data_IF_067426101298
#
_entry.id   IF_067426101298
#
_cell.length_a   1.000
_cell.length_b   1.000
_cell.length_c   1.000
_cell.angle_alpha   90.00
_cell.angle_beta   90.00
_cell.angle_gamma   90.00
#
_symmetry.space_group_name_H-M   'P 1'
#
loop_
_entity.id
_entity.type
_entity.pdbx_description
1 polymer ?
#
# COMPACT_ATOMS: atom_id res chain seq x y z
N UNK A 1 -19.30 -15.24 -41.07
CA UNK A 1 -17.69 -16.31 -41.10
C UNK A 1 -17.92 -16.81 -39.98
N UNK A 2 -17.41 -18.17 -39.69
CA UNK A 2 -17.07 -18.73 -38.21
C UNK A 2 -15.22 -18.94 -37.95
N UNK A 3 -15.15 -19.02 -36.88
CA UNK A 3 -13.71 -18.88 -36.71
C UNK A 3 -13.74 -19.99 -35.04
N UNK A 4 -13.06 -20.85 -35.08
CA UNK A 4 -12.91 -22.07 -33.90
C UNK A 4 -11.71 -21.70 -32.90
N UNK A 5 -11.88 -21.05 -31.50
CA UNK A 5 -10.81 -21.04 -30.82
C UNK A 5 -10.84 -21.68 -29.64
N UNK A 6 -10.13 -22.10 -29.21
CA UNK A 6 -9.31 -22.74 -27.77
C UNK A 6 -9.22 -21.47 -26.42
N UNK A 7 -9.70 -21.91 -25.42
CA UNK A 7 -9.64 -21.16 -23.99
C UNK A 7 -9.21 -21.42 -23.11
N UNK A 8 -7.75 -22.20 -23.08
CA UNK A 8 -6.90 -22.28 -21.91
C UNK A 8 -7.17 -22.33 -20.42
N UNK A 9 -7.04 -23.20 -19.45
CA UNK A 9 -7.53 -23.32 -18.16
C UNK A 9 -6.97 -22.47 -17.55
N UNK A 10 -5.32 -21.18 -17.60
CA UNK A 10 -4.92 -19.92 -17.27
C UNK A 10 -5.49 -18.67 -18.35
N UNK A 11 -6.63 -18.66 -19.22
CA UNK A 11 -7.06 -18.02 -20.33
C UNK A 11 -8.71 -17.69 -19.84
N UNK A 12 -8.70 -16.49 -19.89
CA UNK A 12 -10.32 -16.21 -19.76
C UNK A 12 -10.38 -14.95 -20.75
N UNK A 13 -9.75 -14.58 -21.28
CA UNK A 13 -10.48 -13.35 -22.03
C UNK A 13 -10.24 -13.24 -23.41
N UNK A 14 -11.33 -13.38 -24.78
CA UNK A 14 -11.58 -13.61 -25.83
C UNK A 14 -11.57 -12.30 -26.76
N UNK A 15 -10.40 -11.47 -27.27
CA UNK A 15 -10.25 -10.89 -28.23
C UNK A 15 -10.79 -11.30 -29.50
N UNK A 16 -12.06 -10.50 -30.03
CA UNK A 16 -12.68 -10.47 -31.40
C UNK A 16 -12.14 -9.34 -32.44
N UNK A 17 -11.53 -9.50 -33.32
CA UNK A 17 -11.50 -8.15 -34.62
C UNK A 17 -12.22 -8.50 -35.72
N UNK A 18 -13.00 -7.48 -35.64
CA UNK A 18 -13.77 -8.07 -37.13
C UNK A 18 -14.28 -6.81 -38.36
N UNK A 19 -14.37 -6.75 -39.07
CA UNK A 19 -14.39 -5.71 -40.66
C UNK A 19 -16.14 -6.08 -40.62
N UNK A 20 -16.97 -4.91 -41.32
CA UNK A 20 -17.46 -5.39 -41.65
C UNK A 20 -18.89 -5.94 -41.35
N UNK A 21 -19.07 -6.21 -39.39
CA UNK A 21 -19.52 -7.04 -39.01
C UNK A 21 -20.77 -5.82 -38.47
N UNK A 22 -21.85 -6.60 -38.45
CA UNK A 22 -22.68 -5.75 -37.51
C UNK A 22 -23.17 -6.74 -36.19
N UNK A 23 -22.89 -8.12 -36.17
CA UNK A 23 -23.47 -9.10 -35.15
C UNK A 23 -21.42 -10.06 -35.10
N UNK A 24 -21.92 -10.70 -33.42
CA UNK A 24 -20.54 -11.41 -33.48
C UNK A 24 -21.58 -12.25 -32.29
N UNK A 25 -21.42 -13.55 -32.39
CA UNK A 25 -21.60 -14.29 -31.87
C UNK A 25 -20.73 -15.50 -31.34
N UNK A 26 -20.92 -16.02 -30.18
CA UNK A 26 -20.21 -16.96 -29.77
C UNK A 26 -20.86 -17.86 -29.42
N UNK A 27 -21.06 -19.32 -29.43
CA UNK A 27 -20.91 -21.02 -29.17
C UNK A 27 -20.27 -21.63 -28.55
N UNK A 28 -20.40 -22.64 -27.55
CA UNK A 28 -19.66 -23.75 -26.98
C UNK A 28 -19.79 -24.67 -28.09
N UNK A 29 -19.07 -25.45 -27.47
CA UNK A 29 -18.76 -26.87 -28.25
C UNK A 29 -19.79 -27.63 -28.52
N UNK A 30 -21.02 -27.44 -27.99
CA UNK A 30 -22.17 -27.99 -28.02
C UNK A 30 -23.28 -27.66 -29.13
N UNK A 31 -22.44 -26.40 -29.53
CA UNK A 31 -23.15 -25.16 -30.05
C UNK A 31 -24.46 -24.50 -29.04
N UNK A 32 -24.47 -24.27 -27.95
CA UNK A 32 -25.03 -23.11 -27.35
C UNK A 32 -24.58 -22.02 -27.34
N UNK A 33 -25.45 -20.86 -27.61
CA UNK A 33 -25.54 -19.54 -27.45
C UNK A 33 -24.70 -19.13 -26.25
N UNK A 34 -23.13 -18.69 -25.99
CA UNK A 34 -22.78 -17.92 -24.90
C UNK A 34 -22.68 -16.34 -24.96
N UNK A 35 -22.49 -16.02 -25.73
CA UNK A 35 -22.24 -14.36 -25.97
C UNK A 35 -22.44 -13.76 -27.21
N UNK A 36 -23.16 -12.62 -26.71
CA UNK A 36 -23.85 -12.00 -28.97
C UNK A 36 -23.42 -10.57 -28.18
N UNK A 37 -23.27 -9.88 -29.68
CA UNK A 37 -23.22 -8.67 -29.63
C UNK A 37 -23.53 -8.24 -30.83
N UNK A 38 -24.92 -7.01 -30.91
CA UNK A 38 -25.45 -6.46 -32.07
C UNK A 38 -25.27 -5.13 -32.39
N UNK A 39 -25.12 -4.19 -33.26
CA UNK A 39 -24.63 -3.14 -33.43
C UNK A 39 -24.77 -2.75 -35.32
N UNK A 40 -24.99 -1.45 -35.48
CA UNK A 40 -25.42 -1.42 -36.87
C UNK A 40 -24.06 -1.19 -37.11
N UNK A 41 -22.91 -1.39 -37.01
CA UNK A 41 -21.23 -1.19 -37.42
C UNK A 41 -20.25 -1.79 -36.19
N UNK A 42 -19.58 -2.86 -36.10
CA UNK A 42 -18.62 -3.34 -35.15
C UNK A 42 -17.55 -2.31 -35.62
N UNK A 43 -16.59 -1.35 -34.68
CA UNK A 43 -15.32 -1.03 -35.96
C UNK A 43 -14.30 -0.88 -34.62
N UNK A 44 -14.43 -1.65 -33.76
CA UNK A 44 -12.97 -2.39 -32.89
C UNK A 44 -13.55 -3.46 -32.40
N UNK A 45 -12.39 -4.17 -31.81
CA UNK A 45 -12.35 -5.34 -31.10
C UNK A 45 -13.03 -5.41 -30.17
N UNK A 46 -13.88 -6.71 -29.96
CA UNK A 46 -14.81 -6.64 -29.26
C UNK A 46 -14.02 -8.10 -27.79
N UNK A 47 -14.39 -7.52 -26.70
CA UNK A 47 -13.66 -8.92 -25.10
C UNK A 47 -14.75 -9.41 -24.74
N UNK A 48 -14.55 -10.84 -25.07
CA UNK A 48 -15.58 -11.49 -23.95
C UNK A 48 -14.61 -12.70 -22.92
N UNK A 49 -15.06 -12.59 -22.10
CA UNK A 49 -14.91 -13.45 -20.58
C UNK A 49 -15.27 -14.57 -20.27
N UNK A 50 -14.70 -15.61 -21.17
CA UNK A 50 -15.23 -17.15 -21.03
C UNK A 50 -14.11 -18.24 -20.37
N UNK A 51 -15.19 -19.14 -20.04
CA UNK A 51 -14.55 -20.48 -19.22
C UNK A 51 -13.36 -20.92 -19.87
N UNK A 52 -12.64 -21.59 -19.38
CA UNK A 52 -11.92 -22.44 -20.66
C UNK A 52 -12.48 -23.83 -21.30
N UNK A 53 -12.57 -23.79 -22.65
CA UNK A 53 -13.38 -24.46 -23.56
C UNK A 53 -12.86 -24.15 -25.17
N UNK A 54 -13.80 -24.79 -25.77
CA UNK A 54 -13.41 -24.38 -27.55
C UNK A 54 -15.20 -23.76 -27.62
N UNK A 55 -14.83 -22.68 -28.71
CA UNK A 55 -16.07 -21.94 -29.10
C UNK A 55 -15.44 -21.73 -30.49
N UNK A 56 -16.82 -21.80 -31.08
CA UNK A 56 -16.84 -21.41 -32.48
C UNK A 56 -17.33 -19.63 -32.41
N UNK A 57 -16.59 -18.66 -32.96
CA UNK A 57 -16.73 -17.26 -32.89
C UNK A 57 -17.64 -16.94 -34.30
N UNK A 58 -18.62 -16.55 -34.32
CA UNK A 58 -19.93 -16.34 -36.08
C UNK A 58 -19.73 -15.34 -35.79
N UNK A 59 -19.93 -14.90 -37.12
CA UNK A 59 -20.06 -13.14 -37.58
C UNK A 59 -20.87 -13.00 -38.90
N UNK A 60 -21.65 -12.36 -38.95
CA UNK A 60 -21.98 -11.93 -40.55
C UNK A 60 -20.68 -10.90 -41.04
N UNK A 61 -19.69 -10.43 -40.66
CA UNK A 61 -18.42 -9.91 -41.56
C UNK A 61 -17.61 -10.68 -41.59
N UNK A 62 -16.41 -9.99 -41.69
CA UNK A 62 -15.11 -10.63 -41.57
C UNK A 62 -14.47 -10.62 -40.17
N UNK A 63 -13.90 -11.98 -40.15
CA UNK A 63 -12.72 -12.23 -38.75
C UNK A 63 -11.44 -11.88 -39.40
N UNK A 64 -10.93 -10.23 -38.67
CA UNK A 64 -9.61 -10.32 -38.58
C UNK A 64 -8.33 -10.76 -37.57
N UNK A 65 -8.91 -10.98 -37.02
CA UNK A 65 -8.15 -11.53 -35.73
C UNK A 65 -9.07 -12.32 -34.50
N UNK A 66 -8.60 -13.04 -34.05
CA UNK A 66 -8.94 -13.90 -32.72
C UNK A 66 -8.02 -13.84 -31.53
N UNK A 67 -7.67 -13.68 -30.24
CA UNK A 67 -6.99 -13.44 -29.34
C UNK A 67 -7.29 -13.79 -27.94
N UNK A 68 -6.14 -14.68 -27.70
CA UNK A 68 -6.85 -15.74 -26.28
C UNK A 68 -5.39 -15.03 -25.21
N UNK A 69 -6.28 -14.68 -24.11
CA UNK A 69 -5.30 -14.63 -22.91
C UNK A 69 -5.68 -14.27 -21.86
N UNK A 70 -4.65 -14.19 -20.98
CA UNK A 70 -5.30 -14.61 -19.38
C UNK A 70 -5.42 -12.38 -19.06
N UNK A 71 -6.61 -12.45 -18.32
CA UNK A 71 -6.03 -11.48 -17.92
C UNK A 71 -6.56 -11.32 -16.31
N UNK A 72 -4.85 -10.35 -16.46
CA UNK A 72 -4.55 -10.37 -15.52
C UNK A 72 -4.86 -9.18 -14.35
N UNK A 73 -5.76 -9.67 -13.65
CA UNK A 73 -6.61 -8.37 -12.43
C UNK A 73 -5.48 -8.27 -11.86
N UNK A 74 -4.78 -7.31 -12.07
CA UNK A 74 -3.62 -6.50 -10.08
C UNK A 74 -4.50 -6.17 -9.49
N UNK A 75 -5.16 -7.25 -8.40
CA UNK A 75 -5.09 -7.18 -7.00
C UNK A 75 -4.32 -6.30 -6.24
N UNK A 76 -4.19 -5.19 -6.19
CA UNK A 76 -3.54 -4.49 -5.27
C UNK A 76 -3.97 -4.26 -4.28
N UNK A 77 -3.85 -5.34 -2.40
CA UNK A 77 -4.30 -4.59 -1.56
C UNK A 77 -3.26 -3.77 -1.07
N UNK A 78 -4.15 -2.59 -0.40
CA UNK A 78 -3.28 -1.52 0.27
C UNK A 78 -1.98 -2.30 1.35
N UNK A 79 -0.80 -1.82 0.70
CA UNK A 79 0.48 -2.18 1.69
C UNK A 79 -0.02 -1.64 3.03
N UNK A 80 -0.66 -2.41 3.92
CA UNK A 80 -0.81 -1.69 5.61
C UNK A 80 0.67 -1.50 5.89
N UNK A 81 1.34 -0.61 5.93
CA UNK A 81 2.42 -0.03 7.18
C UNK A 81 2.28 0.52 8.44
N UNK A 82 3.27 0.32 9.27
CA UNK A 82 3.46 1.45 10.67
C UNK A 82 4.44 1.79 10.97
N UNK A 83 4.31 2.30 11.81
CA UNK A 83 5.40 3.34 12.17
C UNK A 83 6.14 2.50 13.80
N UNK A 84 7.65 2.12 13.48
CA UNK A 84 8.30 1.63 14.59
C UNK A 84 9.06 3.10 15.53
N UNK A 85 8.89 2.77 16.58
CA UNK A 85 9.82 3.98 17.82
C UNK A 85 10.83 3.54 18.35
N UNK A 86 12.05 4.11 18.53
CA UNK A 86 12.69 3.30 19.71
C UNK A 86 13.66 4.38 20.24
N UNK A 87 13.81 4.82 21.37
CA UNK A 87 14.57 5.33 22.25
C UNK A 87 16.35 5.14 22.22
N UNK A 88 17.26 6.01 22.73
CA UNK A 88 18.21 5.76 23.06
C UNK A 88 18.82 5.82 24.08
N UNK A 89 17.80 5.70 25.15
CA UNK A 89 18.03 6.33 26.43
C UNK A 89 18.40 4.51 26.92
N UNK A 90 19.19 4.80 28.28
CA UNK A 90 20.24 4.05 28.80
C UNK A 90 20.03 2.98 29.70
N UNK A 91 18.71 3.90 30.58
CA UNK A 91 18.24 3.20 31.97
C UNK A 91 16.96 2.41 31.18
N UNK A 92 16.08 2.10 32.22
CA UNK A 92 15.02 0.92 31.95
C UNK A 92 14.65 1.00 33.47
N UNK A 93 13.39 1.06 33.21
CA UNK A 93 12.56 0.82 34.62
C UNK A 93 12.41 -0.14 34.80
N UNK A 94 12.75 -1.05 36.07
CA UNK A 94 13.14 -2.86 36.10
C UNK A 94 12.07 -3.53 35.75
N UNK A 95 10.39 -3.07 36.31
CA UNK A 95 8.92 -3.60 35.98
C UNK A 95 8.40 -3.58 34.98
N UNK A 96 8.39 -2.58 34.30
CA UNK A 96 8.01 -2.82 33.12
C UNK A 96 8.61 -1.81 31.96
N UNK A 97 9.99 -1.70 31.57
CA UNK A 97 11.15 -1.82 30.81
C UNK A 97 10.94 -0.49 30.11
N UNK A 98 10.23 0.30 30.26
CA UNK A 98 9.99 2.25 29.87
C UNK A 98 11.52 2.75 30.09
N UNK A 99 11.81 2.96 29.18
CA UNK A 99 13.19 3.91 28.84
C UNK A 99 13.11 4.95 30.09
N UNK A 100 13.94 5.19 30.60
CA UNK A 100 14.14 6.45 31.26
C UNK A 100 15.47 7.33 31.87
N UNK A 101 14.81 8.65 31.70
CA UNK A 101 16.28 9.77 31.60
C UNK A 101 16.39 10.42 32.80
N UNK A 102 17.35 11.04 33.26
CA UNK A 102 16.87 12.02 34.54
C UNK A 102 15.93 13.43 34.35
N UNK A 103 15.02 13.76 35.32
CA UNK A 103 13.92 14.55 35.27
C UNK A 103 15.04 15.99 35.90
N UNK A 104 15.65 16.51 34.79
CA UNK A 104 16.49 17.48 35.67
C UNK A 104 16.62 18.62 34.34
N UNK A 105 15.15 18.78 33.36
CA UNK A 105 14.81 19.49 32.75
C UNK A 105 16.21 19.84 31.13
N UNK A 106 17.51 19.32 31.05
CA UNK A 106 18.09 19.58 30.23
C UNK A 106 18.66 18.36 29.30
N UNK A 107 18.20 16.42 30.66
CA UNK A 107 18.71 15.23 29.81
C UNK A 107 17.69 15.23 28.55
N UNK A 108 18.31 14.34 27.66
CA UNK A 108 17.47 13.97 26.90
C UNK A 108 17.23 12.73 26.04
N UNK A 109 16.82 11.99 25.15
CA UNK A 109 16.95 10.98 24.59
C UNK A 109 16.33 11.20 22.97
N UNK A 110 17.26 10.39 21.99
CA UNK A 110 16.90 10.44 20.42
C UNK A 110 16.14 9.53 20.61
N UNK A 111 15.20 9.80 20.14
CA UNK A 111 14.01 8.58 19.38
C UNK A 111 14.02 9.08 18.08
N UNK A 112 13.97 6.93 17.91
CA UNK A 112 14.16 6.78 16.35
C UNK A 112 12.90 6.44 16.04
N UNK A 113 12.03 6.92 14.41
CA UNK A 113 11.13 6.36 13.68
C UNK A 113 11.19 5.53 12.82
N UNK A 114 10.98 4.97 11.96
CA UNK A 114 11.40 3.64 11.51
C UNK A 114 9.94 3.31 11.09
N UNK A 115 9.58 3.52 9.37
CA UNK A 115 8.38 3.22 8.90
C UNK A 115 8.67 1.81 8.50
N UNK A 116 7.72 0.53 8.53
CA UNK A 116 8.04 -0.35 8.05
C UNK A 116 7.02 -1.30 7.92
N UNK A 117 7.00 -2.48 7.24
CA UNK A 117 5.41 -3.41 6.60
C UNK A 117 5.28 -4.07 7.71
N UNK A 118 3.91 -4.60 8.06
CA UNK A 118 3.32 -4.92 8.95
C UNK A 118 4.38 -6.22 9.90
N UNK A 119 5.51 -6.66 8.88
CA UNK A 119 5.98 -7.99 9.37
C UNK A 119 7.25 -7.17 10.41
N UNK A 120 7.53 -5.90 10.11
CA UNK A 120 8.82 -5.24 10.71
C UNK A 120 9.54 -5.07 9.82
N UNK A 121 9.66 -5.07 8.46
CA UNK A 121 10.85 -5.01 7.51
C UNK A 121 10.86 -3.44 7.49
N UNK A 122 11.79 -3.01 7.28
CA UNK A 122 12.18 -1.50 7.40
C UNK A 122 11.84 -1.07 5.66
N UNK A 123 10.96 -0.11 5.45
CA UNK A 123 11.07 0.45 3.95
C UNK A 123 11.69 1.88 4.39
N UNK A 124 12.63 1.88 3.04
CA UNK A 124 14.00 2.58 2.84
C UNK A 124 13.97 3.14 1.41
N UNK A 125 12.73 3.81 0.72
CA UNK A 125 12.99 4.23 -0.52
C UNK A 125 12.31 5.56 -0.36
N UNK A 126 12.57 6.12 -1.28
CA UNK A 126 12.15 7.76 -1.53
C UNK A 126 10.46 7.84 -1.54
N UNK A 127 9.84 6.72 -1.69
CA UNK A 127 8.54 6.90 -1.50
C UNK A 127 7.73 6.31 -0.07
N UNK A 128 8.82 6.21 0.63
CA UNK A 128 8.45 6.30 2.51
C UNK A 128 8.95 7.70 2.84
N UNK A 129 8.89 8.62 2.13
CA UNK A 129 9.22 10.36 2.85
C UNK A 129 7.89 10.78 3.37
N UNK A 130 6.96 9.94 4.53
CA UNK A 130 6.06 10.68 4.77
C UNK A 130 6.53 12.02 6.14
N UNK A 131 5.49 12.75 5.77
CA UNK A 131 5.47 13.67 7.25
C UNK A 131 4.60 13.24 8.09
N UNK A 132 5.38 12.93 9.04
CA UNK A 132 5.25 12.80 10.93
C UNK A 132 4.81 14.12 11.67
N UNK A 133 3.60 13.93 12.51
CA UNK A 133 3.64 14.98 13.38
C UNK A 133 3.50 14.31 14.90
N UNK A 134 4.14 14.91 15.82
CA UNK A 134 4.69 14.96 16.94
C UNK A 134 3.86 15.44 18.08
N UNK A 135 3.43 14.68 19.20
CA UNK A 135 2.91 15.39 20.35
C UNK A 135 3.41 14.88 21.74
N UNK A 136 3.83 15.41 22.82
CA UNK A 136 3.86 15.07 24.26
C UNK A 136 2.85 15.61 24.82
N UNK A 137 2.62 14.80 26.34
CA UNK A 137 2.20 15.62 27.48
C UNK A 137 3.03 15.90 28.41
N UNK A 138 4.27 15.49 28.25
CA UNK A 138 5.22 16.46 29.11
C UNK A 138 7.03 16.49 28.16
N UNK A 139 7.60 17.30 29.08
CA UNK A 139 8.98 17.66 28.14
C UNK A 139 8.88 18.45 26.81
N UNK A 140 9.74 17.98 25.89
CA UNK A 140 9.82 19.57 24.96
C UNK A 140 10.88 18.30 23.60
N UNK A 141 10.19 18.29 23.04
CA UNK A 141 10.35 17.76 21.54
C UNK A 141 11.45 18.76 20.48
N UNK A 142 12.47 18.69 20.45
CA UNK A 142 13.67 19.55 19.48
C UNK A 142 13.69 18.24 18.18
N UNK A 143 14.60 18.86 17.55
CA UNK A 143 14.98 18.46 16.29
C UNK A 143 15.83 17.26 16.65
N UNK A 144 16.66 16.56 15.66
CA UNK A 144 17.58 15.57 15.98
C UNK A 144 18.96 16.56 16.76
N UNK A 145 19.34 17.54 16.42
CA UNK A 145 20.27 18.49 16.73
C UNK A 145 20.35 19.03 18.03
N UNK A 146 18.45 18.71 18.86
CA UNK A 146 18.28 19.73 19.61
C UNK A 146 18.26 21.02 19.49
N UNK A 147 18.18 21.56 18.64
CA UNK A 147 18.61 23.33 18.34
C UNK A 147 17.35 24.20 17.89
N UNK A 148 15.91 23.41 17.38
CA UNK A 148 14.87 23.75 17.82
C UNK A 148 14.20 23.17 18.58
N UNK A 149 12.48 23.68 18.75
CA UNK A 149 11.30 23.04 19.16
C UNK A 149 10.69 22.28 17.94
N UNK A 150 10.12 21.39 17.75
CA UNK A 150 9.36 21.02 16.74
C UNK A 150 8.21 19.90 16.82
N UNK A 151 7.25 20.21 16.23
CA UNK A 151 5.86 19.65 16.38
C UNK A 151 5.34 18.59 14.75
N UNK A 152 6.40 18.75 14.02
CA UNK A 152 6.70 17.84 12.62
C UNK A 152 7.76 17.51 12.22
N UNK A 153 7.85 16.35 11.46
CA UNK A 153 10.08 16.34 10.49
C UNK A 153 8.81 15.37 9.43
N UNK A 154 9.86 14.91 8.19
CA UNK A 154 9.63 14.46 7.42
C UNK A 154 10.41 13.20 7.23
N UNK A 155 10.41 12.28 6.95
CA UNK A 155 10.98 10.59 7.29
C UNK A 155 12.04 11.00 5.67
N UNK A 156 13.02 10.56 6.05
CA UNK A 156 14.18 10.54 5.16
C UNK A 156 14.54 8.70 4.52
N UNK A 157 13.95 8.37 3.67
CA UNK A 157 13.94 6.55 3.11
C UNK A 157 13.49 6.24 4.09
N UNK A 158 12.27 6.35 4.08
CA UNK A 158 11.32 6.09 5.39
C UNK A 158 12.27 6.00 7.35
N UNK A 159 13.00 6.79 7.77
CA UNK A 159 13.45 7.14 8.53
C UNK A 159 13.86 8.55 8.98
N UNK A 160 13.73 8.73 10.56
CA UNK A 160 13.51 10.20 11.05
C UNK A 160 14.06 10.09 12.71
N UNK A 161 14.62 11.12 13.15
CA UNK A 161 14.68 10.83 14.39
C UNK A 161 15.11 12.18 15.21
N UNK A 162 14.29 12.65 16.66
CA UNK A 162 14.09 13.93 16.96
C UNK A 162 14.58 13.61 18.81
N UNK A 163 14.83 14.69 19.12
CA UNK A 163 14.92 14.30 20.69
C UNK A 163 13.69 14.72 21.49
N UNK A 164 13.84 13.90 22.81
CA UNK A 164 12.76 14.38 24.14
C UNK A 164 13.93 14.92 24.91
N UNK A 165 13.33 16.04 25.26
CA UNK A 165 14.04 16.81 26.94
C UNK A 165 13.05 16.68 27.85
N UNK A 166 13.85 16.11 28.94
CA UNK A 166 13.13 15.88 30.12
C UNK A 166 12.37 17.37 30.67
N UNK A 167 11.90 17.10 31.66
CA UNK A 167 11.30 18.29 32.69
C UNK A 167 12.11 18.09 34.06
N UNK A 168 12.33 18.84 34.83
CA UNK A 168 12.26 19.36 36.25
C UNK A 168 11.79 18.46 37.18
N UNK A 169 10.47 18.14 36.55
CA UNK A 169 9.58 16.92 37.20
C UNK A 169 9.40 15.59 36.91
N UNK A 170 9.51 14.75 37.72
CA UNK A 170 9.74 13.46 38.17
C UNK A 170 8.14 13.03 37.39
N UNK A 171 8.09 11.89 36.33
CA UNK A 171 6.49 11.55 35.31
C UNK A 171 6.83 10.69 34.62
N UNK A 172 5.92 9.81 34.05
CA UNK A 172 6.01 9.17 32.72
C UNK A 172 5.75 10.04 31.77
N UNK A 173 6.71 10.49 30.44
CA UNK A 173 5.69 11.06 29.51
C UNK A 173 5.26 10.09 28.20
N UNK A 174 4.38 10.72 27.69
CA UNK A 174 3.78 9.83 26.19
C UNK A 174 4.06 10.62 25.12
N UNK A 175 4.83 10.17 23.84
CA UNK A 175 5.34 11.04 22.79
C UNK A 175 4.24 9.91 22.12
N UNK A 176 3.34 10.74 21.26
CA UNK A 176 2.58 10.40 20.16
C UNK A 176 3.64 10.85 19.18
N UNK A 177 3.44 9.51 18.33
CA UNK A 177 3.99 9.63 16.62
C UNK A 177 3.16 9.60 15.37
N UNK A 178 2.48 10.22 14.39
CA UNK A 178 1.26 10.08 13.76
C UNK A 178 2.16 10.51 12.60
N UNK A 179 1.48 9.88 11.41
CA UNK A 179 1.51 9.87 9.80
C UNK A 179 0.43 10.95 9.43
N UNK A 180 0.79 11.37 8.30
CA UNK A 180 -0.09 12.35 7.52
C UNK A 180 -0.61 10.95 6.75
N UNK A 181 -0.18 10.14 6.48
CA UNK A 181 -0.66 9.16 5.25
C UNK A 181 -1.79 8.26 6.14
N UNK A 182 -3.09 8.23 5.88
CA UNK A 182 -3.93 7.70 6.72
C UNK A 182 -3.51 5.90 6.42
N UNK A 183 -3.13 5.59 5.57
CA UNK A 183 -2.85 3.68 5.61
C UNK A 183 -1.56 3.49 6.34
N UNK A 184 -1.18 4.47 7.20
CA UNK A 184 0.13 3.59 7.72
C UNK A 184 -0.43 4.21 9.05
N UNK A 185 -0.10 3.14 10.10
CA UNK A 185 -0.35 2.70 11.75
C UNK A 185 0.59 4.00 12.81
N UNK A 186 -0.19 4.93 13.25
CA UNK A 186 0.17 5.75 14.38
C UNK A 186 0.72 5.08 15.78
N UNK A 187 1.72 5.52 16.27
CA UNK A 187 2.55 5.02 17.22
C UNK A 187 2.50 5.81 18.07
N UNK A 188 2.92 5.41 19.44
CA UNK A 188 3.49 6.39 20.74
C UNK A 188 4.70 5.33 21.63
N UNK A 189 5.45 6.06 22.24
CA UNK A 189 6.48 5.48 23.13
C UNK A 189 6.23 6.55 24.51
N UNK A 190 6.54 5.42 25.90
CA UNK A 190 6.65 6.07 26.92
C UNK A 190 8.24 6.69 27.52
N UNK A 191 8.15 7.30 27.81
CA UNK A 191 9.70 7.62 28.41
C UNK A 191 9.56 8.32 29.58
N UNK A 192 9.95 7.59 30.97
CA UNK A 192 9.76 8.06 32.40
C UNK A 192 11.03 9.11 32.54
N UNK A 193 10.54 10.30 33.32
CA UNK A 193 11.96 10.96 33.67
C UNK A 193 11.87 10.68 35.47
N UNK A 194 13.02 10.52 35.83
CA UNK A 194 13.19 10.03 37.22
C UNK A 194 13.72 10.86 38.11
#
# INVERSE_FOLDING_TARGET
MERKVTIKSAENRLTVAVSEAQTIEIFDEQGQLMETIRSEKIIAPQIFYLKPGDYTVVTNGKIEQTTVDAEKINVSFPEITQLQVTSDAKDFHKVDGIPEIPADGTSFTTITIQKADIQGNPLTTTKDNDEIFLRTDAGIIKDEKGSQQIRRLELQQGKAAFRLYSEERKRVAKVQVMCADPDVMNTSIHIEFF
#
